data_IF_177285975929
#
_entry.id   IF_177285975929
#
_cell.length_a   1.000
_cell.length_b   1.000
_cell.length_c   1.000
_cell.angle_alpha   90.00
_cell.angle_beta   90.00
_cell.angle_gamma   90.00
#
_symmetry.space_group_name_H-M   'P 1'
#
loop_
_entity.id
_entity.type
_entity.pdbx_description
1 polymer ?
#
# COMPACT_ATOMS: atom_id res chain seq x y z
N UNK A 1 3.27 -30.37 -4.03
CA UNK A 1 4.04 -31.69 -4.40
C UNK A 1 5.09 -31.74 -2.91
N UNK A 2 5.88 -30.85 -2.67
CA UNK A 2 6.40 -31.40 -1.23
C UNK A 2 5.81 -31.34 -0.24
N UNK A 3 4.36 -31.69 0.41
CA UNK A 3 3.57 -31.47 1.57
C UNK A 3 3.51 -33.07 1.33
N UNK A 4 3.17 -33.74 -0.19
CA UNK A 4 2.68 -35.25 0.15
C UNK A 4 3.90 -36.02 0.38
N UNK A 5 5.19 -35.25 0.49
CA UNK A 5 6.82 -36.25 0.99
C UNK A 5 7.17 -36.16 1.75
N UNK A 6 6.30 -35.15 2.50
CA UNK A 6 7.00 -34.55 4.01
C UNK A 6 5.77 -34.94 5.61
N UNK A 7 6.41 -35.85 6.27
CA UNK A 7 5.50 -36.18 8.04
C UNK A 7 5.11 -34.96 8.35
N UNK A 8 6.11 -34.07 8.30
CA UNK A 8 5.85 -32.74 9.34
C UNK A 8 5.89 -31.47 8.10
N UNK A 9 4.79 -30.74 8.26
CA UNK A 9 5.17 -29.33 7.14
C UNK A 9 5.21 -28.24 8.19
N UNK A 10 6.19 -27.07 8.20
CA UNK A 10 5.44 -25.39 8.41
C UNK A 10 5.54 -25.06 7.37
N UNK A 11 4.52 -23.86 7.33
CA UNK A 11 4.06 -22.99 6.59
C UNK A 11 4.24 -21.80 7.13
N UNK A 12 5.17 -20.97 6.65
CA UNK A 12 5.13 -19.59 6.72
C UNK A 12 4.69 -18.53 6.04
N UNK A 13 4.00 -17.57 6.35
CA UNK A 13 2.96 -16.85 4.93
C UNK A 13 1.98 -15.77 6.16
N UNK A 14 1.47 -15.34 5.00
CA UNK A 14 0.33 -14.43 5.82
C UNK A 14 -0.70 -14.05 4.41
N UNK A 15 -1.83 -15.12 4.81
CA UNK A 15 -2.87 -15.13 4.33
C UNK A 15 -4.34 -13.53 4.22
N UNK A 16 -4.07 -12.85 5.03
CA UNK A 16 -4.35 -11.39 4.63
C UNK A 16 -3.25 -10.54 3.99
N UNK A 17 -2.40 -11.40 3.14
CA UNK A 17 -1.73 -10.23 1.84
C UNK A 17 -1.95 -11.24 0.58
N UNK A 18 -1.47 -10.97 -0.68
CA UNK A 18 -1.87 -11.01 -1.70
C UNK A 18 -1.25 -12.75 -2.11
N UNK A 19 -2.13 -13.14 -2.72
CA UNK A 19 -1.84 -14.61 -2.86
C UNK A 19 -1.14 -15.30 -4.21
N UNK A 20 -0.41 -16.20 -4.59
CA UNK A 20 0.38 -16.50 -5.98
C UNK A 20 -0.64 -15.94 -7.09
N UNK A 21 -0.02 -15.43 -7.97
CA UNK A 21 -1.00 -14.94 -9.26
C UNK A 21 -1.32 -16.23 -10.13
N UNK A 22 -2.90 -16.07 -10.74
CA UNK A 22 -3.09 -17.38 -11.64
C UNK A 22 -3.56 -17.18 -12.52
N UNK A 23 -2.99 -17.19 -13.41
CA UNK A 23 -3.15 -17.24 -14.63
C UNK A 23 -4.29 -17.94 -16.03
N UNK A 24 -4.31 -18.97 -15.40
CA UNK A 24 -5.43 -19.93 -15.80
C UNK A 24 -7.03 -19.77 -14.71
N UNK A 25 -7.65 -19.35 -15.71
CA UNK A 25 -9.00 -19.09 -15.09
C UNK A 25 -10.09 -20.14 -15.01
N UNK A 26 -9.93 -20.66 -15.18
CA UNK A 26 -10.34 -22.35 -15.03
C UNK A 26 -10.10 -23.14 -13.80
N UNK A 27 -8.50 -22.85 -13.83
CA UNK A 27 -8.23 -23.43 -12.19
C UNK A 27 -8.57 -22.65 -11.08
N UNK A 28 -8.76 -21.31 -11.45
CA UNK A 28 -8.98 -20.15 -9.71
C UNK A 28 -10.65 -20.45 -9.64
N UNK A 29 -11.64 -20.92 -10.36
CA UNK A 29 -12.63 -21.36 -10.58
C UNK A 29 -12.68 -22.69 -9.83
N UNK A 30 -11.56 -23.79 -10.01
CA UNK A 30 -11.64 -25.29 -9.77
C UNK A 30 -11.07 -24.83 -8.10
N UNK A 31 -10.76 -23.63 -7.67
CA UNK A 31 -10.47 -23.37 -6.07
C UNK A 31 -9.28 -23.34 -5.87
N UNK A 32 -8.06 -23.19 -7.19
CA UNK A 32 -7.05 -22.78 -6.62
C UNK A 32 -6.91 -21.75 -6.55
N UNK A 33 -7.91 -20.67 -6.24
CA UNK A 33 -7.93 -18.88 -5.53
C UNK A 33 -7.68 -19.28 -3.89
N UNK A 34 -7.87 -20.53 -3.29
CA UNK A 34 -8.07 -20.76 -2.09
C UNK A 34 -6.33 -20.89 -1.89
N UNK A 35 -5.78 -20.41 -1.74
CA UNK A 35 -4.13 -20.94 -1.16
C UNK A 35 -4.47 -21.89 0.23
N UNK A 36 -3.14 -23.14 0.00
CA UNK A 36 -3.10 -23.79 1.17
C UNK A 36 -2.79 -23.32 2.95
N UNK A 37 -2.34 -21.87 2.48
CA UNK A 37 -2.48 -21.06 3.91
C UNK A 37 -3.56 -21.21 4.25
N UNK A 38 -4.79 -20.35 3.30
CA UNK A 38 -6.07 -20.11 4.19
C UNK A 38 -6.64 -21.25 3.92
N UNK A 39 -6.23 -22.08 3.32
CA UNK A 39 -7.69 -23.32 3.74
C UNK A 39 -7.14 -24.02 5.49
N UNK A 40 -5.40 -23.99 6.01
CA UNK A 40 -5.20 -24.31 6.74
C UNK A 40 -6.04 -23.68 8.19
N UNK A 41 -5.55 -21.97 7.61
CA UNK A 41 -6.17 -21.24 8.74
C UNK A 41 -7.58 -21.77 9.11
N UNK A 42 -8.32 -21.71 8.08
CA UNK A 42 -9.71 -21.93 8.37
C UNK A 42 -10.47 -23.18 8.89
N UNK A 43 -9.59 -24.82 8.70
CA UNK A 43 -9.49 -25.72 9.04
C UNK A 43 -9.39 -26.27 10.13
N UNK A 44 -8.22 -25.65 10.37
CA UNK A 44 -7.31 -26.19 11.22
C UNK A 44 -6.45 -24.90 12.62
N UNK A 45 -7.37 -23.74 13.00
CA UNK A 45 -6.77 -22.87 13.38
C UNK A 45 -5.97 -23.16 14.57
N UNK A 46 -6.32 -23.99 15.35
CA UNK A 46 -5.11 -24.90 16.77
C UNK A 46 -4.10 -24.68 16.31
N UNK A 47 -3.50 -24.96 15.04
CA UNK A 47 -2.17 -25.27 14.72
C UNK A 47 -1.36 -23.83 14.12
N UNK A 48 -2.27 -22.87 13.95
CA UNK A 48 -1.52 -21.51 13.50
C UNK A 48 -1.27 -20.48 14.34
N UNK A 49 -0.02 -20.02 14.30
CA UNK A 49 1.02 -18.87 15.66
C UNK A 49 0.88 -17.88 14.56
N UNK A 50 0.25 -16.81 15.56
CA UNK A 50 0.77 -15.63 14.65
C UNK A 50 1.82 -14.56 15.58
N UNK A 51 2.11 -14.58 14.64
CA UNK A 51 3.99 -13.54 14.83
C UNK A 51 3.16 -11.68 15.37
N UNK A 52 2.99 -11.57 16.36
CA UNK A 52 2.22 -9.87 16.93
C UNK A 52 3.76 -9.29 16.67
N UNK A 53 4.54 -9.41 17.31
CA UNK A 53 4.94 -8.37 17.57
C UNK A 53 6.20 -7.87 15.63
N UNK A 54 6.00 -6.89 15.42
CA UNK A 54 6.14 -6.23 13.96
C UNK A 54 7.63 -5.36 14.50
N UNK A 55 8.59 -5.41 13.45
CA UNK A 55 9.77 -4.36 13.04
C UNK A 55 9.70 -3.18 11.95
N UNK A 56 8.89 -3.25 11.71
CA UNK A 56 8.56 -2.62 10.53
C UNK A 56 8.11 -0.68 10.18
N UNK A 57 7.01 -1.23 10.61
CA UNK A 57 5.99 0.20 10.83
C UNK A 57 6.08 0.87 11.60
N UNK A 58 6.08 2.26 11.57
CA UNK A 58 5.46 2.67 12.83
C UNK A 58 3.85 2.23 13.26
N UNK A 59 4.12 2.69 14.53
CA UNK A 59 2.39 2.53 15.24
C UNK A 59 1.04 2.74 14.53
N UNK A 60 1.13 4.34 14.69
CA UNK A 60 -0.41 4.50 14.28
C UNK A 60 -0.09 4.13 12.13
N UNK A 61 1.14 3.56 11.44
CA UNK A 61 0.74 2.91 10.60
C UNK A 61 0.18 1.31 10.71
N UNK A 62 0.52 1.01 11.25
CA UNK A 62 0.20 -0.56 11.77
C UNK A 62 -0.98 -0.63 12.24
N UNK A 63 -1.40 0.27 13.47
CA UNK A 63 -2.71 0.13 14.01
C UNK A 63 -3.91 -0.33 13.37
N UNK A 64 -4.61 0.27 12.03
CA UNK A 64 -5.73 0.13 11.02
C UNK A 64 -5.37 -0.79 10.44
N UNK A 65 -4.70 -1.76 9.92
CA UNK A 65 -4.13 -3.21 9.41
C UNK A 65 -4.10 -3.89 10.50
N UNK A 66 -3.91 -3.69 11.31
CA UNK A 66 -3.85 -4.99 13.00
C UNK A 66 -5.04 -5.13 13.29
N UNK A 67 -6.13 -3.81 13.11
CA UNK A 67 -7.52 -3.87 13.22
C UNK A 67 -8.29 -4.47 13.16
N UNK A 68 -8.13 -4.28 11.18
CA UNK A 68 -8.81 -4.67 10.22
C UNK A 68 -8.42 -6.10 9.59
N UNK A 69 -7.05 -6.86 9.51
CA UNK A 69 -7.00 -8.04 9.21
C UNK A 69 -6.36 -8.75 10.25
N UNK A 70 -5.92 -8.21 11.57
CA UNK A 70 -5.64 -9.59 12.64
C UNK A 70 -5.84 -9.24 13.73
N UNK A 71 -7.51 -8.78 13.62
CA UNK A 71 -7.92 -9.05 15.04
C UNK A 71 -7.47 -7.64 16.25
N UNK A 72 -6.60 -6.60 16.09
CA UNK A 72 -5.82 -5.71 16.67
C UNK A 72 -4.57 -6.44 17.74
N UNK A 73 -4.37 -7.88 16.84
CA UNK A 73 -3.17 -8.57 18.19
C UNK A 73 -2.28 -8.07 17.61
N UNK A 74 -1.61 -6.99 16.39
CA UNK A 74 0.03 -6.43 15.75
C UNK A 74 0.06 -5.44 16.93
N UNK A 75 1.02 -6.29 17.45
CA UNK A 75 2.31 -5.06 18.13
C UNK A 75 3.65 -4.19 17.70
N UNK A 76 3.86 -3.15 17.78
CA UNK A 76 5.42 -2.47 17.05
C UNK A 76 6.27 -2.26 18.30
N UNK A 77 7.10 -2.86 17.99
CA UNK A 77 8.57 -3.36 18.53
C UNK A 77 8.66 -2.31 19.36
N UNK A 78 9.50 -1.57 20.71
CA UNK A 78 9.59 -0.79 21.21
C UNK A 78 10.48 0.54 20.83
N UNK A 79 11.43 -0.66 19.91
CA UNK A 79 12.57 0.68 19.12
C UNK A 79 12.56 1.21 18.12
N UNK A 80 10.75 0.72 17.47
CA UNK A 80 10.30 1.54 16.22
C UNK A 80 9.14 2.06 16.18
N UNK A 81 8.47 1.72 16.99
CA UNK A 81 7.23 2.32 17.43
C UNK A 81 6.67 3.76 16.88
N UNK A 82 7.76 4.89 17.14
CA UNK A 82 7.37 6.23 16.95
C UNK A 82 8.87 6.54 16.23
N UNK A 83 9.40 6.14 15.68
CA UNK A 83 10.49 6.10 14.48
C UNK A 83 9.92 6.91 13.58
N UNK A 84 9.96 8.56 13.41
CA UNK A 84 9.56 9.40 12.53
C UNK A 84 10.80 9.70 11.76
N UNK A 85 10.86 10.75 10.42
CA UNK A 85 11.85 11.05 9.59
C UNK A 85 11.94 12.72 10.16
N UNK A 86 10.39 13.58 10.35
CA UNK A 86 10.77 14.26 10.72
C UNK A 86 9.85 14.98 12.48
N UNK A 87 10.25 15.57 12.73
CA UNK A 87 9.94 16.16 14.42
C UNK A 87 8.01 16.36 14.35
N UNK A 88 7.28 16.18 14.58
CA UNK A 88 5.71 16.30 14.21
C UNK A 88 5.17 16.56 13.40
N UNK A 89 5.58 15.21 12.27
CA UNK A 89 5.31 14.84 11.54
C UNK A 89 3.80 13.67 11.46
N UNK A 90 2.67 13.46 11.23
CA UNK A 90 2.30 12.66 11.04
C UNK A 90 2.65 11.38 10.57
N UNK A 91 2.42 10.40 10.90
CA UNK A 91 3.32 9.21 10.09
C UNK A 91 1.73 8.50 9.18
N UNK A 92 0.64 9.12 9.02
CA UNK A 92 -0.61 8.69 7.92
C UNK A 92 -0.71 9.70 7.66
N UNK A 93 -0.88 10.01 6.13
CA UNK A 93 -1.44 11.31 5.67
C UNK A 93 -2.43 10.96 4.82
N UNK A 94 -3.82 11.28 4.69
CA UNK A 94 -4.63 10.99 3.43
C UNK A 94 -5.13 12.50 2.54
N UNK A 95 -4.56 12.70 1.40
CA UNK A 95 -4.86 13.94 0.29
C UNK A 95 -5.90 13.41 0.08
N UNK A 96 -7.35 13.99 -0.15
CA UNK A 96 -8.40 14.14 -0.53
C UNK A 96 -8.71 14.78 -1.92
N UNK A 97 -8.87 14.21 -2.80
CA UNK A 97 -8.85 14.86 -4.13
C UNK A 97 -10.22 15.29 -4.58
N UNK A 98 -11.51 14.92 -3.57
CA UNK A 98 -12.61 15.12 -3.88
C UNK A 98 -13.39 16.70 -4.41
N UNK A 99 -12.32 17.62 -4.09
CA UNK A 99 -12.76 18.64 -4.39
C UNK A 99 -12.06 19.06 -5.86
N UNK A 100 -11.26 17.99 -6.62
CA UNK A 100 -10.34 18.67 -7.55
C UNK A 100 -10.76 18.81 -8.64
N UNK A 101 -11.73 17.66 -9.05
CA UNK A 101 -12.59 17.59 -10.35
C UNK A 101 -11.44 16.61 -11.40
N UNK A 102 -10.93 15.84 -10.04
CA UNK A 102 -9.79 14.58 -10.98
C UNK A 102 -10.87 13.37 -11.22
N UNK A 103 -10.12 13.40 -12.44
CA UNK A 103 -11.24 12.30 -13.28
C UNK A 103 -10.10 10.78 -13.37
N UNK A 104 -10.64 9.95 -13.26
CA UNK A 104 -10.00 8.65 -14.13
C UNK A 104 -10.24 8.44 -15.40
N UNK A 105 -8.94 7.96 -15.75
CA UNK A 105 -9.34 7.83 -17.96
C UNK A 105 -9.16 6.10 -17.54
N UNK A 106 -9.67 5.62 -18.74
CA UNK A 106 -9.83 4.12 -19.10
C UNK A 106 -8.47 4.01 -20.20
N UNK A 107 -7.74 3.60 -20.03
CA UNK A 107 -6.82 3.33 -21.29
C UNK A 107 -6.33 2.09 -21.64
N UNK A 108 -7.19 2.19 -23.12
CA UNK A 108 -6.96 1.18 -24.28
C UNK A 108 -7.59 -0.42 -23.51
N UNK A 109 -6.94 -1.75 -24.36
CA UNK A 109 -7.40 -3.05 -24.39
C UNK A 109 -7.12 -3.79 -22.96
N UNK A 110 -6.03 -3.35 -22.15
CA UNK A 110 -5.52 -3.58 -21.24
C UNK A 110 -5.96 -3.31 -19.79
N UNK A 111 -7.54 -3.07 -19.81
CA UNK A 111 -8.13 -2.69 -18.79
C UNK A 111 -7.23 -1.49 -17.91
N UNK A 112 -6.83 -1.08 -18.15
CA UNK A 112 -5.69 0.10 -17.32
C UNK A 112 -6.48 1.36 -16.88
N UNK A 113 -6.33 1.98 -15.68
CA UNK A 113 -6.72 3.41 -15.49
C UNK A 113 -5.72 4.14 -15.16
N UNK A 114 -5.80 5.03 -15.22
CA UNK A 114 -4.82 6.14 -15.05
C UNK A 114 -5.91 7.64 -14.22
N UNK A 115 -5.11 8.55 -13.48
CA UNK A 115 -5.33 9.39 -13.22
C UNK A 115 -4.35 10.48 -13.08
N UNK A 116 -4.49 11.10 -13.99
CA UNK A 116 -2.99 11.99 -14.17
C UNK A 116 -2.95 13.37 -13.02
N UNK A 117 -3.72 13.81 -12.72
CA UNK A 117 -3.39 15.40 -12.04
C UNK A 117 -4.01 14.31 -10.76
N UNK A 118 -4.17 13.03 -10.69
CA UNK A 118 -3.61 12.78 -8.97
C UNK A 118 -2.23 12.47 -8.71
N UNK A 119 -1.70 11.61 -10.23
CA UNK A 119 -0.24 11.13 -10.28
C UNK A 119 0.65 12.39 -9.90
N UNK A 120 0.17 13.66 -10.52
CA UNK A 120 1.02 15.08 -11.08
C UNK A 120 1.01 15.90 -9.59
N UNK A 121 -0.29 15.61 -8.40
CA UNK A 121 -0.60 16.11 -7.35
C UNK A 121 0.63 15.05 -6.68
N UNK A 122 0.36 14.02 -6.60
CA UNK A 122 1.35 13.02 -6.26
C UNK A 122 3.17 13.16 -6.07
N UNK A 123 3.47 13.76 -7.03
CA UNK A 123 4.54 14.02 -7.48
C UNK A 123 4.86 15.45 -6.78
N UNK A 124 3.88 16.25 -7.03
CA UNK A 124 4.35 17.57 -6.04
C UNK A 124 4.29 17.46 -4.72
N UNK A 125 3.41 16.57 -4.00
CA UNK A 125 3.42 16.38 -2.93
C UNK A 125 5.21 15.71 -2.37
N UNK A 126 5.70 14.70 -3.38
CA UNK A 126 6.79 13.90 -2.80
C UNK A 126 7.82 15.16 -3.05
N UNK A 127 8.14 15.95 -3.61
CA UNK A 127 8.79 16.86 -4.23
C UNK A 127 8.84 18.09 -2.71
N UNK A 128 7.64 18.71 -2.53
CA UNK A 128 7.16 19.05 -1.42
C UNK A 128 8.02 17.83 -0.07
N UNK A 129 7.65 17.03 0.41
CA UNK A 129 8.43 16.06 1.15
C UNK A 129 9.96 16.10 1.64
N UNK A 130 10.26 15.74 -0.15
CA UNK A 130 11.89 15.89 0.53
C UNK A 130 12.53 17.26 0.67
N UNK A 131 11.70 18.48 -0.35
CA UNK A 131 12.44 19.91 0.30
C UNK A 131 11.89 20.00 1.80
N UNK A 132 10.83 19.10 2.79
CA UNK A 132 10.51 19.35 3.83
C UNK A 132 11.80 18.65 4.93
N UNK A 133 12.11 17.70 4.51
CA UNK A 133 13.36 16.60 4.86
C UNK A 133 14.83 17.46 4.52
N UNK A 134 15.13 18.70 3.67
CA UNK A 134 16.13 18.89 3.12
C UNK A 134 16.57 18.04 2.26
N UNK A 135 17.43 18.42 1.09
CA UNK A 135 17.53 17.60 0.26
C UNK A 135 18.82 16.67 0.40
N UNK A 136 19.72 17.32 1.02
CA UNK A 136 20.93 17.07 1.42
C UNK A 136 20.80 15.83 2.47
N UNK A 137 20.21 15.88 3.36
CA UNK A 137 19.93 14.64 4.46
C UNK A 137 19.38 13.62 3.88
N UNK A 138 18.74 13.25 2.70
CA UNK A 138 17.67 12.86 2.28
C UNK A 138 19.00 11.65 1.42
N UNK A 139 19.28 12.58 0.39
CA UNK A 139 21.13 11.79 0.09
C UNK A 139 21.79 11.13 0.77
N UNK A 140 22.26 12.12 2.26
CA UNK A 140 22.76 11.45 3.45
C UNK A 140 22.66 10.31 3.82
N UNK A 141 21.37 10.48 4.59
CA UNK A 141 20.44 9.47 5.26
C UNK A 141 20.22 8.01 4.37
N UNK A 142 20.05 8.65 3.24
CA UNK A 142 19.39 7.17 2.33
C UNK A 142 18.28 7.29 2.44
N UNK A 143 17.23 8.17 3.11
CA UNK A 143 16.22 8.14 2.83
C UNK A 143 15.35 7.55 1.40
N UNK A 144 14.47 6.50 1.43
CA UNK A 144 14.22 5.62 0.47
C UNK A 144 12.50 6.06 0.05
N UNK A 145 11.66 6.62 -1.09
CA UNK A 145 10.94 6.52 -1.30
C UNK A 145 9.86 5.33 -2.27
N UNK A 146 9.01 5.36 -1.52
CA UNK A 146 7.95 4.04 -3.06
C UNK A 146 7.24 5.08 -3.29
N UNK A 147 6.69 4.53 -4.20
CA UNK A 147 4.78 5.26 -5.16
C UNK A 147 4.66 3.85 -5.29
N UNK A 148 2.85 3.41 -4.98
CA UNK A 148 2.01 2.37 -5.05
C UNK A 148 1.14 3.04 -6.37
N UNK A 149 0.70 2.28 -6.89
CA UNK A 149 -0.38 2.16 -7.29
C UNK A 149 -1.14 0.79 -7.98
N UNK A 150 -2.24 0.76 -7.50
CA UNK A 150 -3.04 -0.66 -8.15
C UNK A 150 -3.38 -0.86 -9.91
N UNK A 151 -2.70 0.34 -10.68
CA UNK A 151 -2.94 0.19 -12.39
C UNK A 151 -1.73 0.37 -12.36
N UNK A 152 -0.76 -0.63 -13.96
CA UNK A 152 -0.12 -0.48 -14.36
C UNK A 152 0.09 0.95 -15.05
N UNK A 153 -0.80 1.32 -15.90
CA UNK A 153 -1.12 2.68 -16.39
C UNK A 153 -0.53 3.91 -15.61
N UNK A 154 -1.10 3.93 -14.27
CA UNK A 154 -0.59 5.01 -13.23
C UNK A 154 0.87 5.06 -12.69
N UNK A 155 1.48 3.67 -12.63
CA UNK A 155 2.87 3.59 -12.68
C UNK A 155 3.53 3.76 -13.85
N UNK A 156 3.02 3.69 -14.32
CA UNK A 156 4.07 3.88 -16.17
C UNK A 156 4.32 5.38 -16.05
N UNK A 157 2.89 5.96 -16.04
CA UNK A 157 2.85 7.24 -16.61
C UNK A 157 3.79 8.10 -15.35
N UNK A 158 4.06 7.69 -13.82
CA UNK A 158 4.08 8.25 -12.66
C UNK A 158 6.21 8.21 -12.80
N UNK A 159 6.17 6.71 -13.62
CA UNK A 159 7.76 6.52 -13.54
C UNK A 159 8.41 7.81 -15.30
N UNK A 160 7.38 7.77 -16.17
CA UNK A 160 8.20 8.74 -17.27
C UNK A 160 8.27 10.20 -16.40
N UNK A 161 7.23 10.69 -15.89
CA UNK A 161 6.99 12.04 -15.53
C UNK A 161 8.44 12.37 -14.83
N UNK A 162 8.94 10.89 -13.47
CA UNK A 162 10.19 10.65 -12.66
C UNK A 162 11.37 11.02 -13.66
N UNK A 163 11.38 10.14 -14.72
CA UNK A 163 12.20 10.50 -15.49
C UNK A 163 11.99 11.60 -15.84
N UNK A 164 11.26 12.29 -16.52
CA UNK A 164 11.60 13.60 -17.15
C UNK A 164 11.59 14.58 -15.75
N UNK A 165 11.83 14.74 -14.83
CA UNK A 165 11.69 15.76 -13.98
C UNK A 165 13.39 16.22 -13.69
N UNK A 166 13.63 17.14 -13.66
CA UNK A 166 15.16 17.29 -13.39
C UNK A 166 15.52 17.48 -11.90
N UNK A 167 14.33 18.20 -11.20
CA UNK A 167 14.03 17.98 -9.97
C UNK A 167 14.50 16.86 -9.21
N UNK A 168 14.07 15.81 -9.52
CA UNK A 168 14.06 14.41 -8.79
C UNK A 168 15.15 13.30 -9.42
N UNK A 169 15.84 14.23 -10.45
CA UNK A 169 17.06 13.46 -11.01
C UNK A 169 17.75 13.55 -10.25
N UNK A 170 18.72 13.82 -8.86
CA UNK A 170 19.77 13.41 -7.76
C UNK A 170 18.96 12.18 -7.23
N UNK A 171 17.74 12.04 -6.55
CA UNK A 171 17.11 10.78 -5.68
C UNK A 171 16.52 9.47 -6.35
N UNK A 172 16.49 9.86 -8.04
CA UNK A 172 16.46 8.61 -8.35
C UNK A 172 16.48 6.65 -8.05
N UNK A 173 17.37 6.77 -7.87
CA UNK A 173 18.11 5.94 -6.90
C UNK A 173 17.65 5.39 -5.45
N UNK A 174 16.48 6.73 -4.88
CA UNK A 174 16.21 5.91 -3.88
C UNK A 174 14.35 5.85 -4.44
N UNK A 175 14.09 6.04 -5.13
CA UNK A 175 12.53 6.26 -5.43
C UNK A 175 12.25 4.83 -6.25
N UNK A 176 11.31 3.98 -5.82
CA UNK A 176 11.18 3.05 -6.72
C UNK A 176 9.24 3.21 -6.51
N UNK A 177 8.42 3.02 -8.08
CA UNK A 177 7.81 3.19 -8.44
C UNK A 177 7.06 1.86 -9.11
N UNK A 178 6.24 1.23 -8.55
CA UNK A 178 4.99 -0.20 -8.53
C UNK A 178 4.38 -0.58 -8.27
N UNK A 179 3.91 -1.65 -9.23
CA UNK A 179 2.49 -1.93 -8.88
C UNK A 179 2.24 -2.64 -7.21
N UNK A 180 1.47 -2.35 -6.73
CA UNK A 180 1.23 -3.29 -5.53
C UNK A 180 1.94 -4.88 -4.90
N UNK A 181 1.01 -5.31 -6.07
CA UNK A 181 2.18 -6.64 -6.62
C UNK A 181 3.49 -6.98 -6.77
N UNK A 182 4.19 -5.96 -7.49
CA UNK A 182 5.52 -5.45 -7.46
C UNK A 182 6.07 -5.47 -6.39
N UNK A 183 4.99 -4.17 -5.63
CA UNK A 183 5.97 -4.32 -4.01
C UNK A 183 5.98 -5.43 -2.81
N UNK A 184 4.99 -6.33 -2.98
CA UNK A 184 4.97 -7.38 -2.53
C UNK A 184 6.73 -7.83 -1.75
N UNK A 185 6.75 -7.92 -0.42
CA UNK A 185 8.15 -8.34 0.36
C UNK A 185 9.13 -6.99 0.54
N UNK A 186 8.96 -5.45 -0.71
CA UNK A 186 9.92 -4.68 0.21
C UNK A 186 8.90 -4.33 0.91
N UNK A 187 9.87 -3.35 1.26
CA UNK A 187 9.58 -1.78 2.55
C UNK A 187 10.43 -0.82 2.09
N UNK A 188 9.79 0.56 2.22
CA UNK A 188 10.45 1.77 1.93
C UNK A 188 10.32 2.88 3.40
N UNK A 189 11.47 3.87 3.79
CA UNK A 189 11.11 4.69 4.80
C UNK A 189 9.31 5.12 4.31
N UNK A 190 9.41 6.00 3.22
CA UNK A 190 8.37 6.93 2.91
C UNK A 190 7.78 6.08 1.73
N UNK A 191 6.36 5.87 1.68
CA UNK A 191 5.50 5.57 0.91
C UNK A 191 4.23 5.83 0.49
N UNK A 192 4.19 6.80 -1.17
CA UNK A 192 3.31 7.08 -1.57
C UNK A 192 2.02 6.13 -2.35
N UNK A 193 0.63 6.04 -1.81
CA UNK A 193 -0.42 5.21 -2.65
C UNK A 193 -0.85 6.73 -3.96
N UNK A 194 -1.19 5.77 -4.97
CA UNK A 194 -2.30 6.66 -5.93
C UNK A 194 -3.03 5.80 -6.12
N UNK A 195 -4.44 5.70 -5.30
CA UNK A 195 -5.68 4.92 -5.79
C UNK A 195 -6.13 4.96 -7.03
N UNK A 196 -6.23 6.45 -7.67
CA UNK A 196 -6.61 6.49 -9.09
C UNK A 196 -7.86 6.74 -9.20
N UNK A 197 -9.15 6.25 -8.29
CA UNK A 197 -10.04 5.56 -8.52
C UNK A 197 -11.01 7.11 -8.19
N UNK A 198 -11.25 7.75 -8.95
CA UNK A 198 -12.71 8.97 -8.94
C UNK A 198 -13.61 8.70 -10.47
N UNK A 199 -14.92 8.24 -9.34
CA UNK A 199 -16.04 8.45 -10.23
C UNK A 199 -17.12 8.49 -9.43
N UNK A 200 -18.37 8.61 -10.19
CA UNK A 200 -19.71 8.95 -9.53
C UNK A 200 -20.52 7.64 -8.96
N UNK A 201 -20.35 6.55 -9.76
CA UNK A 201 -20.87 5.06 -9.24
C UNK A 201 -20.25 4.59 -7.94
N UNK A 202 -19.22 4.77 -7.35
CA UNK A 202 -18.79 4.45 -6.21
C UNK A 202 -17.70 3.47 -6.99
N UNK A 203 -17.60 3.05 -8.06
CA UNK A 203 -16.81 1.67 -8.44
C UNK A 203 -15.17 2.21 -7.86
N UNK A 204 -14.88 0.76 -7.29
CA UNK A 204 -13.58 0.78 -6.56
C UNK A 204 -12.74 -0.01 -7.54
N UNK A 205 -13.42 -1.02 -8.86
CA UNK A 205 -12.68 -2.34 -8.92
C UNK A 205 -11.60 -2.54 -7.85
N UNK A 206 -10.11 -2.76 -8.61
CA UNK A 206 -8.97 -3.64 -8.07
C UNK A 206 -8.78 -3.10 -6.37
N UNK A 207 -9.92 -2.13 -6.04
CA UNK A 207 -9.26 -1.69 -4.71
C UNK A 207 -10.38 -2.91 -4.02
N UNK A 208 -11.17 -3.46 -4.72
CA UNK A 208 -12.00 -3.99 -3.28
C UNK A 208 -11.31 -5.23 -2.88
N UNK A 209 -10.13 -5.68 -3.49
CA UNK A 209 -9.55 -6.87 -3.09
C UNK A 209 -8.46 -6.16 -1.73
N UNK A 210 -8.95 -6.02 -0.62
CA UNK A 210 -8.46 -5.43 0.37
C UNK A 210 -7.20 -5.70 0.73
N UNK A 211 -6.44 -7.60 0.31
CA UNK A 211 -5.44 -7.24 0.37
C UNK A 211 -4.60 -7.22 -0.27
N UNK A 212 -4.66 -6.13 -1.46
CA UNK A 212 -4.01 -5.42 -1.99
C UNK A 212 -3.61 -4.39 -1.22
N UNK A 213 -4.54 -3.58 -0.50
CA UNK A 213 -4.62 -2.25 0.79
C UNK A 213 -3.56 -2.92 1.84
N UNK A 214 -3.97 -3.85 2.18
CA UNK A 214 -2.84 -4.08 3.21
C UNK A 214 -1.63 -4.53 2.81
N UNK A 215 -1.09 -5.32 1.61
CA UNK A 215 0.26 -5.22 1.32
C UNK A 215 0.64 -3.78 1.43
N UNK A 216 -0.29 -3.06 0.53
CA UNK A 216 0.42 -1.39 0.27
C UNK A 216 0.56 -0.84 1.18
N UNK A 217 -0.09 -0.30 2.48
CA UNK A 217 -0.20 0.29 3.61
C UNK A 217 0.99 -0.48 4.17
N UNK A 218 1.36 -1.84 4.57
CA UNK A 218 2.51 -2.13 5.12
C UNK A 218 3.89 -2.21 4.82
N UNK A 219 4.30 -1.54 3.58
CA UNK A 219 5.33 -1.21 2.96
C UNK A 219 6.00 -0.24 3.55
N UNK A 220 4.83 0.59 4.41
CA UNK A 220 5.50 1.79 4.73
C UNK A 220 6.41 2.00 5.90
N UNK A 221 7.85 2.30 5.66
CA UNK A 221 8.10 2.43 7.57
C UNK A 221 8.11 3.33 8.55
N UNK A 222 7.97 4.56 8.16
CA UNK A 222 7.51 5.41 8.52
C UNK A 222 6.79 6.80 8.48
N UNK A 223 6.94 6.81 7.19
CA UNK A 223 5.29 8.03 6.48
C UNK A 223 4.57 7.28 5.62
N UNK A 224 3.99 7.04 5.42
CA UNK A 224 2.48 6.19 4.36
C UNK A 224 1.56 7.83 4.65
N UNK A 225 1.04 8.17 2.75
CA UNK A 225 0.79 8.99 2.43
C UNK A 225 0.11 8.49 1.03
N UNK A 226 -1.42 8.97 1.48
CA UNK A 226 -2.64 7.81 0.33
C UNK A 226 -2.82 9.21 -0.50
N UNK A 227 -3.29 9.20 -1.79
CA UNK A 227 -3.88 9.90 -2.50
C UNK A 227 -5.15 9.47 -3.20
N UNK A 228 -5.98 9.86 -2.87
CA UNK A 228 -7.21 9.16 -3.66
C UNK A 228 -8.68 10.28 -3.46
N UNK A 229 -10.12 9.92 -3.99
CA UNK A 229 -11.21 10.54 -4.33
C UNK A 229 -11.73 10.02 -3.10
N UNK A 230 -11.87 10.74 -2.05
CA UNK A 230 -13.09 10.05 -0.98
C UNK A 230 -14.19 9.87 -1.42
N UNK A 231 -14.55 10.69 -1.79
CA UNK A 231 -16.00 10.18 -2.37
C UNK A 231 -16.15 8.89 -3.30
N UNK A 232 -15.73 9.26 -4.21
CA UNK A 232 -15.91 7.36 -4.67
C UNK A 232 -15.21 6.21 -3.39
N UNK A 233 -14.51 6.30 -2.89
CA UNK A 233 -14.00 5.44 -1.80
C UNK A 233 -15.13 4.98 -0.05
N UNK A 234 -15.68 6.25 -0.20
CA UNK A 234 -15.78 6.25 1.14
C UNK A 234 -17.43 5.21 1.12
N UNK A 235 -17.99 4.73 -0.05
CA UNK A 235 -18.94 3.73 -0.31
C UNK A 235 -18.16 2.48 0.03
N UNK A 236 -17.17 2.19 -0.18
CA UNK A 236 -16.68 0.83 0.49
C UNK A 236 -16.51 1.31 2.00
N UNK A 237 -17.06 0.36 2.99
CA UNK A 237 -17.04 0.29 4.46
C UNK A 237 -15.05 0.32 5.04
N UNK A 238 -14.43 -0.46 3.86
CA UNK A 238 -12.87 -0.35 4.29
C UNK A 238 -12.26 0.88 4.43
N UNK A 239 -12.26 1.40 2.99
CA UNK A 239 -12.02 3.23 3.05
C UNK A 239 -12.62 4.01 3.83
N UNK A 240 -14.07 3.86 3.99
CA UNK A 240 -14.64 5.24 4.85
C UNK A 240 -13.79 4.80 6.49
N UNK A 241 -13.43 3.82 7.00
CA UNK A 241 -12.66 3.28 8.27
C UNK A 241 -11.27 3.81 8.18
N UNK A 242 -10.71 3.79 7.02
CA UNK A 242 -9.33 4.27 6.84
C UNK A 242 -9.33 5.94 6.74
N UNK A 243 -10.12 6.19 5.94
CA UNK A 243 -10.15 7.58 6.00
C UNK A 243 -10.34 8.09 7.43
N UNK A 244 -11.89 7.82 8.10
CA UNK A 244 -11.71 8.29 9.45
C UNK A 244 -10.93 7.64 10.62
N UNK A 245 -10.44 7.13 10.29
CA UNK A 245 -9.13 6.79 11.00
C UNK A 245 -7.71 7.57 10.85
N UNK A 246 -7.61 8.59 9.98
CA UNK A 246 -6.46 9.30 9.32
C UNK A 246 -6.67 10.49 9.82
N UNK A 247 -7.84 10.72 9.59
CA UNK A 247 -8.63 11.87 10.55
C UNK A 247 -8.62 12.37 11.79
N UNK A 248 -8.79 11.26 12.49
CA UNK A 248 -8.66 11.30 14.01
C UNK A 248 -7.18 11.51 14.57
N UNK A 249 -6.29 10.76 13.69
CA UNK A 249 -4.88 11.14 13.78
C UNK A 249 -4.15 12.22 13.80
N UNK A 250 -4.35 12.71 12.31
CA UNK A 250 -4.12 14.31 11.94
C UNK A 250 -4.85 15.25 13.22
N UNK A 251 -5.75 15.32 13.57
CA UNK A 251 -6.33 16.17 15.29
C UNK A 251 -5.45 16.33 16.16
N UNK A 252 -4.78 15.11 16.45
CA UNK A 252 -3.80 14.87 17.92
C UNK A 252 -2.79 15.64 17.59
#
# INVERSE_FOLDING_TARGET
>A
IAIRKADRVVLAGDHCQLPPTIKCYEAARGGLECTLMERVVANKPSTVSLLKVQYRMHEEIMKFPSQWFYNGELEAAPEIRYRGILDWDTPISWIDTSEMDFKEEFIGETFGRINKAEADLLLQELKAYINRIGGKRVLEERIDFGIISPYKAQVQYLRNKIKASGSLKPYRSLLTVNTVDGFQGQERDVIFISLVRANEDGQIGFLNDLRRMNVAITRARMKLVILGEANTLKHHKFYQKLIEYIKRISKT
#
